data_IF_085184988429
#
_entry.id   IF_085184988429
#
_cell.length_a   1.000
_cell.length_b   1.000
_cell.length_c   1.000
_cell.angle_alpha   90.00
_cell.angle_beta   90.00
_cell.angle_gamma   90.00
#
_symmetry.space_group_name_H-M   'P 1'
#
loop_
_entity.id
_entity.type
_entity.pdbx_description
1 polymer ?
#
# COMPACT_ATOMS: atom_id res chain seq x y z
N UNK A 1 -4.51 15.96 -13.49
CA UNK A 1 -4.00 15.57 -12.77
C UNK A 1 -2.62 16.31 -12.85
N UNK A 2 -2.37 17.20 -11.22
CA UNK A 2 -1.45 18.13 -11.56
C UNK A 2 -0.34 17.71 -11.26
N UNK A 3 0.48 18.29 -11.72
CA UNK A 3 2.00 17.58 -11.63
C UNK A 3 3.11 17.77 -10.79
N UNK A 4 2.24 19.01 -9.71
CA UNK A 4 2.83 18.96 -8.21
C UNK A 4 1.66 18.87 -7.45
N UNK A 5 1.82 17.64 -6.84
CA UNK A 5 1.45 16.93 -5.54
C UNK A 5 1.97 17.47 -4.34
N UNK A 6 1.68 17.83 -3.38
CA UNK A 6 2.00 18.68 -2.17
C UNK A 6 2.10 17.44 -1.16
N UNK A 7 2.21 16.50 -1.08
CA UNK A 7 2.67 15.27 -0.88
C UNK A 7 4.02 15.23 -1.38
N UNK A 8 4.57 14.91 -3.10
CA UNK A 8 5.41 14.79 -3.09
C UNK A 8 6.79 15.72 -3.31
N UNK A 9 5.91 16.93 -3.01
CA UNK A 9 6.82 18.22 -2.56
C UNK A 9 7.38 18.31 -1.01
N UNK A 10 6.57 17.81 -0.76
CA UNK A 10 6.92 17.29 0.95
C UNK A 10 8.05 16.51 1.32
N UNK A 11 7.63 15.55 0.33
CA UNK A 11 8.62 13.96 0.45
C UNK A 11 9.75 14.67 -0.02
N UNK A 12 10.22 14.99 -0.90
CA UNK A 12 11.09 15.66 -1.43
C UNK A 12 12.13 16.52 -1.09
N UNK A 13 11.30 17.45 -0.21
CA UNK A 13 12.19 18.36 0.59
C UNK A 13 12.55 17.79 1.59
N UNK A 14 12.11 16.80 2.52
CA UNK A 14 12.48 15.84 3.29
C UNK A 14 14.15 15.28 2.85
N UNK A 15 13.55 14.24 1.65
CA UNK A 15 15.05 13.66 1.18
C UNK A 15 16.11 14.71 1.06
N UNK A 16 15.47 15.84 0.26
CA UNK A 16 17.25 16.81 0.23
C UNK A 16 17.84 17.85 1.37
N UNK A 17 16.77 17.52 2.23
CA UNK A 17 17.12 18.39 3.44
C UNK A 17 17.94 17.25 4.51
N UNK A 18 17.90 15.92 4.43
CA UNK A 18 18.69 14.84 4.72
C UNK A 18 17.99 14.45 5.96
N UNK A 19 16.64 14.90 6.07
CA UNK A 19 16.08 14.91 7.27
C UNK A 19 16.07 13.18 7.85
N UNK A 20 16.21 13.27 9.73
CA UNK A 20 16.31 11.81 10.64
C UNK A 20 14.77 12.21 11.10
N UNK A 21 13.70 11.17 11.03
CA UNK A 21 13.03 11.45 12.27
C UNK A 21 11.37 10.43 11.36
N UNK A 22 10.55 10.99 11.77
CA UNK A 22 9.09 10.55 11.19
C UNK A 22 8.51 12.03 10.88
N UNK A 23 7.76 11.72 9.49
CA UNK A 23 6.68 12.26 9.03
C UNK A 23 5.48 11.48 9.51
N UNK A 24 4.39 11.99 10.10
CA UNK A 24 3.41 11.75 10.36
C UNK A 24 2.28 12.13 9.40
N UNK A 25 1.01 11.98 8.41
CA UNK A 25 0.73 11.95 8.12
C UNK A 25 -0.69 12.06 7.94
N UNK A 26 -1.50 12.30 8.05
CA UNK A 26 -3.29 12.50 8.42
C UNK A 26 -3.85 13.47 7.46
N UNK A 27 -5.09 12.06 6.88
CA UNK A 27 -6.14 12.67 6.08
C UNK A 27 -7.37 12.84 7.11
N UNK A 28 -8.17 14.25 6.95
CA UNK A 28 -8.83 14.94 7.49
C UNK A 28 -10.43 14.65 7.57
N UNK A 29 -10.43 13.85 7.01
CA UNK A 29 -11.91 13.00 6.55
C UNK A 29 -12.17 11.48 7.02
N UNK A 30 -11.26 11.14 7.39
CA UNK A 30 -11.16 9.52 7.40
C UNK A 30 -10.11 9.22 8.73
N UNK A 31 -9.75 10.35 9.31
CA UNK A 31 -8.36 10.07 10.03
C UNK A 31 -7.32 9.09 10.08
N UNK A 32 -7.62 9.21 8.90
CA UNK A 32 -6.52 7.58 8.18
C UNK A 32 -4.74 8.11 8.79
N UNK A 33 -3.77 7.60 9.05
CA UNK A 33 -2.48 8.41 9.20
C UNK A 33 -1.46 7.14 8.96
N UNK A 34 -0.54 7.71 8.06
CA UNK A 34 0.75 6.82 7.94
C UNK A 34 1.93 7.60 8.79
N UNK A 35 2.52 6.42 9.41
CA UNK A 35 4.05 7.03 9.68
C UNK A 35 5.04 6.70 8.67
N UNK A 36 5.91 7.64 7.95
CA UNK A 36 6.83 7.97 7.57
C UNK A 36 8.27 7.66 8.16
N UNK A 37 9.25 6.78 8.04
CA UNK A 37 10.67 6.77 8.75
C UNK A 37 11.73 7.30 7.83
N UNK A 38 12.58 8.41 8.12
CA UNK A 38 13.75 8.64 7.53
C UNK A 38 14.59 8.48 8.15
N UNK A 39 16.25 8.49 7.71
CA UNK A 39 17.38 8.49 8.13
C UNK A 39 18.09 9.11 7.01
N UNK A 40 18.88 10.84 7.21
CA UNK A 40 19.71 11.35 6.50
C UNK A 40 19.13 11.28 5.17
N UNK A 41 17.64 11.93 4.74
CA UNK A 41 16.40 11.69 3.76
C UNK A 41 16.81 10.41 3.10
N UNK A 42 17.02 9.73 3.42
CA UNK A 42 17.02 8.62 2.94
C UNK A 42 15.48 7.77 3.72
N UNK A 43 14.11 7.34 2.81
CA UNK A 43 12.63 6.54 3.11
C UNK A 43 13.58 5.23 3.59
N UNK A 44 12.94 4.58 4.29
CA UNK A 44 13.32 3.54 5.70
C UNK A 44 11.92 2.38 5.12
N UNK A 45 10.78 2.83 5.61
CA UNK A 45 9.56 1.87 5.57
C UNK A 45 8.52 3.09 6.38
N UNK A 46 7.24 2.71 5.92
CA UNK A 46 6.49 3.76 6.53
C UNK A 46 5.00 2.15 7.26
N UNK A 47 4.28 2.98 8.09
CA UNK A 47 3.45 2.05 9.25
C UNK A 47 2.00 2.74 9.13
N UNK A 48 1.07 2.43 9.40
CA UNK A 48 -0.33 2.66 9.42
C UNK A 48 -1.13 2.52 7.42
N UNK A 49 -1.85 3.69 7.81
CA UNK A 49 -2.73 3.42 6.31
C UNK A 49 -3.78 2.48 6.32
N UNK A 50 -4.66 2.59 5.41
CA UNK A 50 -5.47 1.52 4.93
C UNK A 50 -5.14 -0.47 5.05
N UNK A 51 -5.78 -0.66 5.87
CA UNK A 51 -5.50 -2.24 6.31
C UNK A 51 -4.45 -2.57 5.99
N UNK A 52 -3.33 -2.05 6.65
CA UNK A 52 -2.10 -2.53 7.15
C UNK A 52 -1.69 -3.79 6.89
N UNK A 53 -2.36 -4.55 8.16
CA UNK A 53 -1.97 -5.90 7.73
C UNK A 53 -2.33 -7.13 6.56
N UNK A 54 -3.48 -6.81 5.64
CA UNK A 54 -4.01 -7.20 4.94
C UNK A 54 -2.54 -6.91 3.54
N UNK A 55 -2.66 -5.32 3.43
CA UNK A 55 -1.60 -4.78 2.13
C UNK A 55 0.23 -5.85 2.87
N UNK A 56 0.28 -5.93 3.95
CA UNK A 56 1.48 -7.11 4.42
C UNK A 56 1.45 -8.27 3.81
N UNK A 57 0.14 -9.55 4.00
CA UNK A 57 0.00 -10.10 4.14
C UNK A 57 -0.05 -10.62 2.87
N UNK A 58 -0.85 -9.74 1.91
CA UNK A 58 -0.92 -10.18 0.13
C UNK A 58 0.68 -9.54 -0.30
N UNK A 59 1.28 -8.84 0.28
CA UNK A 59 2.56 -8.49 -0.19
C UNK A 59 3.87 -9.76 0.39
N UNK A 60 3.46 -10.05 1.49
CA UNK A 60 4.39 -11.17 1.75
C UNK A 60 4.53 -12.29 1.18
N UNK A 61 3.19 -13.12 1.26
CA UNK A 61 2.46 -13.73 0.22
C UNK A 61 3.48 -13.76 -1.29
N UNK A 62 3.37 -13.27 -2.02
CA UNK A 62 3.43 -12.47 -3.30
C UNK A 62 4.75 -12.70 -3.20
N UNK A 63 5.92 -11.83 -2.68
CA UNK A 63 7.20 -11.74 -2.75
C UNK A 63 8.10 -12.73 -1.94
N UNK A 64 7.69 -13.38 -0.87
CA UNK A 64 8.17 -14.66 0.07
C UNK A 64 7.17 -16.02 -0.15
N UNK A 65 6.98 -16.37 -1.53
CA UNK A 65 6.12 -17.29 -0.98
C UNK A 65 6.74 -18.76 -0.51
N UNK A 66 5.86 -19.67 0.05
CA UNK A 66 6.27 -20.48 0.75
C UNK A 66 7.23 -20.33 2.53
N UNK A 67 7.36 -18.97 2.86
CA UNK A 67 8.23 -18.71 3.89
C UNK A 67 6.71 -19.25 5.14
N UNK A 68 7.43 -19.75 6.18
CA UNK A 68 6.90 -20.15 7.48
C UNK A 68 6.92 -18.53 8.58
N UNK A 69 6.14 -17.91 8.60
CA UNK A 69 6.79 -16.61 9.51
C UNK A 69 6.20 -17.63 10.83
N UNK A 70 5.55 -18.81 10.90
CA UNK A 70 5.39 -18.77 12.59
C UNK A 70 6.53 -19.64 13.14
N UNK A 71 7.52 -19.60 12.59
CA UNK A 71 9.11 -20.16 13.19
C UNK A 71 9.79 -18.77 13.84
N UNK A 72 9.55 -17.86 13.19
CA UNK A 72 10.36 -16.91 13.87
C UNK A 72 8.76 -15.91 15.36
N UNK A 73 9.64 -16.51 16.43
CA UNK A 73 9.19 -15.68 17.39
C UNK A 73 10.01 -13.99 17.38
N UNK A 74 8.85 -12.93 17.32
CA UNK A 74 9.54 -11.71 17.54
C UNK A 74 9.59 -11.50 18.83
N UNK A 75 10.40 -11.12 19.39
CA UNK A 75 10.71 -10.78 21.13
C UNK A 75 9.52 -9.18 21.12
N UNK A 76 8.83 -9.11 21.57
CA UNK A 76 8.41 -7.77 22.15
C UNK A 76 9.16 -7.09 22.71
N UNK A 77 9.31 -5.71 21.87
CA UNK A 77 9.97 -4.43 22.72
C UNK A 77 8.79 -3.38 22.30
N UNK A 78 8.94 -2.54 23.79
CA UNK A 78 8.07 -1.78 23.76
C UNK A 78 8.13 -0.37 23.12
N UNK A 79 9.46 0.15 22.74
CA UNK A 79 9.83 0.99 21.68
C UNK A 79 9.84 0.19 20.27
N UNK A 80 9.60 -0.62 19.91
CA UNK A 80 9.23 -1.49 18.42
C UNK A 80 8.19 -0.76 17.51
N UNK A 81 8.22 -0.21 16.86
CA UNK A 81 7.30 0.60 15.69
C UNK A 81 6.97 0.02 14.60
N UNK A 82 7.43 -1.12 14.24
CA UNK A 82 7.11 -2.09 13.17
C UNK A 82 7.49 -3.86 13.61
N UNK A 83 6.45 -4.35 13.97
CA UNK A 83 6.54 -5.26 13.40
C UNK A 83 6.91 -6.58 12.11
N UNK A 84 6.48 -6.09 10.94
CA UNK A 84 6.45 -6.37 10.06
C UNK A 84 8.12 -6.31 9.41
N UNK A 85 8.93 -5.03 9.63
CA UNK A 85 9.84 -4.53 9.49
C UNK A 85 10.76 -5.30 10.33
N UNK A 86 10.77 -5.49 11.47
CA UNK A 86 11.26 -6.62 12.29
C UNK A 86 11.38 -8.12 11.83
N UNK A 87 10.45 -7.97 11.38
CA UNK A 87 10.40 -9.52 10.71
C UNK A 87 11.46 -9.69 9.53
N UNK A 88 11.29 -8.74 8.22
CA UNK A 88 12.32 -9.22 7.37
C UNK A 88 13.54 -8.96 8.04
N UNK A 89 13.81 -7.81 8.84
CA UNK A 89 15.44 -7.95 9.35
C UNK A 89 15.56 -8.98 9.19
N UNK A 90 14.90 -9.74 10.96
CA UNK A 90 15.04 -11.43 11.15
C UNK A 90 15.11 -12.21 10.09
N UNK A 91 14.08 -12.59 9.10
CA UNK A 91 13.92 -13.27 8.22
C UNK A 91 15.55 -13.37 7.06
N UNK A 92 16.10 -11.96 6.92
CA UNK A 92 16.93 -12.26 6.29
C UNK A 92 18.06 -12.31 6.80
N UNK A 93 18.57 -12.02 8.13
CA UNK A 93 19.82 -12.33 8.75
C UNK A 93 19.96 -14.03 8.93
N UNK A 94 18.33 -14.42 9.13
CA UNK A 94 18.51 -16.12 9.23
C UNK A 94 18.46 -17.00 7.70
N UNK A 95 19.02 -15.85 6.30
CA UNK A 95 18.95 -16.22 5.13
C UNK A 95 17.59 -17.10 4.87
N UNK A 96 17.01 -16.68 5.63
CA UNK A 96 15.20 -17.45 5.24
C UNK A 96 14.72 -16.73 3.63
N UNK A 97 14.96 -15.47 3.68
CA UNK A 97 14.47 -15.22 2.55
C UNK A 97 16.00 -14.08 1.99
N UNK A 98 15.64 -13.67 0.75
CA UNK A 98 16.87 -13.18 -0.26
C UNK A 98 16.55 -11.40 -0.14
N UNK A 99 17.52 -10.94 -0.27
CA UNK A 99 17.54 -9.44 -0.18
C UNK A 99 16.64 -8.87 -1.61
N UNK A 100 16.99 -9.74 -2.55
CA UNK A 100 16.20 -8.95 -3.75
C UNK A 100 14.37 -9.49 -3.57
N UNK A 101 14.09 -10.61 -2.96
CA UNK A 101 12.52 -10.94 -2.55
C UNK A 101 11.99 -9.48 -1.39
N UNK A 102 12.81 -9.11 -0.02
CA UNK A 102 13.05 -8.06 0.04
C UNK A 102 12.18 -6.74 -0.35
N UNK A 103 13.31 -6.69 -1.42
CA UNK A 103 13.11 -5.34 -2.26
C UNK A 103 12.25 -5.05 -2.91
N UNK A 104 11.90 -5.96 -3.69
CA UNK A 104 10.40 -6.19 -4.95
C UNK A 104 9.63 -6.17 -3.44
N UNK A 105 9.49 -6.89 -2.12
CA UNK A 105 8.29 -6.58 -1.29
C UNK A 105 8.22 -5.27 -1.02
N UNK A 106 9.47 -4.56 -0.41
CA UNK A 106 9.19 -2.75 0.11
C UNK A 106 8.82 -1.96 -1.08
N UNK A 107 9.52 -2.47 -2.13
CA UNK A 107 9.20 -0.91 -3.22
C UNK A 107 7.72 -1.54 -3.78
N UNK A 108 6.87 -2.64 -3.58
CA UNK A 108 5.77 -2.36 -3.83
C UNK A 108 5.03 -2.32 -3.11
N UNK A 109 4.95 -2.27 -1.69
CA UNK A 109 4.36 -1.65 -0.56
C UNK A 109 4.71 -0.25 -0.58
N UNK A 110 5.70 0.17 -0.77
CA UNK A 110 5.84 1.77 -0.39
C UNK A 110 4.75 2.48 -2.44
N UNK A 111 4.94 1.32 -3.02
CA UNK A 111 3.88 2.05 -4.06
C UNK A 111 2.70 2.40 -3.81
N UNK A 112 2.16 0.93 -3.23
CA UNK A 112 0.70 0.90 -3.32
C UNK A 112 0.36 2.12 -1.98
N UNK A 113 1.52 2.42 -0.72
CA UNK A 113 1.22 3.26 0.13
C UNK A 113 1.12 4.32 -0.19
N UNK A 114 2.48 4.87 -1.65
CA UNK A 114 2.37 6.39 -2.02
C UNK A 114 1.00 6.70 -2.97
N UNK A 115 0.64 5.74 -3.36
CA UNK A 115 -0.86 5.26 -4.29
C UNK A 115 -2.12 5.84 -3.05
N UNK A 116 -1.69 5.63 -2.05
CA UNK A 116 -3.19 5.51 -1.19
C UNK A 116 -2.91 7.08 -0.40
N UNK A 117 -1.84 7.54 -0.32
CA UNK A 117 -1.45 9.10 -0.01
C UNK A 117 -1.95 9.99 -1.12
N UNK A 118 -1.42 9.59 -2.47
CA UNK A 118 -1.79 10.50 -3.56
C UNK A 118 -3.47 10.59 -3.98
N UNK A 119 -4.49 9.49 -3.53
CA UNK A 119 -5.64 9.36 -3.63
C UNK A 119 -6.08 10.25 -2.46
N UNK A 120 -5.86 9.98 -0.94
CA UNK A 120 -6.42 10.34 0.22
C UNK A 120 -6.07 12.30 0.26
N UNK A 121 -4.76 12.46 -1.02
CA UNK A 121 -4.59 14.15 -0.93
C UNK A 121 -5.92 14.59 -2.29
N UNK A 122 -6.26 13.89 -3.05
CA UNK A 122 -7.21 14.06 -4.24
C UNK A 122 -9.02 14.12 -3.73
N UNK A 123 -8.98 13.67 -2.11
CA UNK A 123 -10.36 13.44 -1.48
C UNK A 123 -9.95 14.54 -0.44
N UNK A 124 -8.89 14.59 0.26
CA UNK A 124 -9.13 15.19 1.15
C UNK A 124 -7.69 16.28 1.59
N UNK A 125 -7.65 16.86 2.47
CA UNK A 125 -6.29 17.66 2.78
C UNK A 125 -5.44 16.37 3.98
N UNK A 126 -4.40 16.85 3.42
CA UNK A 126 -3.33 16.14 4.23
C UNK A 126 -2.44 16.94 5.26
N UNK A 127 -3.30 16.61 6.62
CA UNK A 127 -2.31 17.30 7.86
C UNK A 127 -0.59 16.76 7.75
N UNK A 128 0.42 17.16 8.23
CA UNK A 128 1.40 16.82 8.01
C UNK A 128 1.96 17.68 9.24
N UNK A 129 2.60 16.15 10.20
CA UNK A 129 3.29 16.32 11.28
C UNK A 129 4.79 15.90 11.40
N UNK A 130 6.05 16.84 11.49
CA UNK A 130 7.49 16.30 11.88
C UNK A 130 8.18 16.16 12.92
N UNK A 131 8.35 15.24 13.33
CA UNK A 131 9.31 14.77 14.49
C UNK A 131 10.56 14.16 14.13
N UNK A 132 11.65 15.38 14.75
CA UNK A 132 12.95 15.59 13.90
C UNK A 132 13.66 13.97 15.61
N UNK A 133 14.16 12.81 15.27
CA UNK A 133 14.66 12.14 15.98
C UNK A 133 16.00 11.88 15.42
N UNK A 134 16.71 10.83 16.31
CA UNK A 134 18.15 10.57 15.93
C UNK A 134 18.45 9.11 15.48
N UNK A 135 19.32 8.84 14.91
CA UNK A 135 19.84 7.69 14.16
C UNK A 135 19.43 6.05 15.60
N UNK A 136 20.56 6.51 16.74
CA UNK A 136 19.98 5.85 18.11
C UNK A 136 18.42 5.67 18.20
N UNK A 137 17.44 6.63 17.88
CA UNK A 137 15.60 6.18 18.18
C UNK A 137 16.05 5.12 16.88
N UNK A 138 15.96 5.64 15.99
CA UNK A 138 15.47 4.29 14.52
C UNK A 138 15.83 3.35 15.04
N UNK A 139 16.71 2.71 15.71
CA UNK A 139 17.44 1.56 15.54
C UNK A 139 16.45 1.00 16.75
N UNK A 140 16.66 1.57 18.07
CA UNK A 140 15.64 1.10 19.57
C UNK A 140 14.53 0.99 18.80
N UNK A 141 13.69 1.85 17.58
CA UNK A 141 12.13 1.76 17.43
C UNK A 141 12.39 -0.11 16.61
N UNK A 142 13.57 -0.56 16.15
CA UNK A 142 13.71 -1.77 15.29
C UNK A 142 14.17 -1.63 13.91
N UNK A 143 14.31 -0.01 13.60
CA UNK A 143 15.31 0.10 11.96
C UNK A 143 15.84 -0.20 12.14
N UNK A 144 16.33 -1.09 10.80
CA UNK A 144 17.63 -1.39 10.35
C UNK A 144 18.41 -0.01 9.37
N UNK A 145 19.38 0.42 9.66
CA UNK A 145 19.66 1.85 8.84
C UNK A 145 19.96 1.33 7.13
N UNK A 146 20.37 -0.02 7.19
CA UNK A 146 21.13 -0.39 6.35
C UNK A 146 20.08 -1.98 5.41
N UNK A 147 18.76 -2.33 5.89
CA UNK A 147 18.18 -3.25 5.31
C UNK A 147 18.12 -3.37 4.11
N UNK A 148 17.57 -2.16 3.37
CA UNK A 148 17.81 -1.83 1.73
C UNK A 148 17.73 -0.13 1.42
N UNK A 149 18.19 0.26 -0.06
CA UNK A 149 18.30 0.86 -0.59
C UNK A 149 17.29 1.69 -1.42
N UNK A 150 16.25 2.48 -0.68
CA UNK A 150 14.62 3.35 -1.47
C UNK A 150 15.56 3.92 -1.96
N UNK A 151 14.72 4.20 -3.46
CA UNK A 151 15.06 5.39 -4.65
C UNK A 151 13.87 6.21 -3.99
N UNK A 152 13.35 6.86 -3.56
CA UNK A 152 12.33 7.80 -2.83
C UNK A 152 11.07 8.32 -4.42
N UNK A 153 12.58 8.90 -4.81
CA UNK A 153 11.89 9.56 -6.35
C UNK A 153 11.33 8.42 -7.68
N UNK A 154 12.30 7.75 -7.73
CA UNK A 154 11.35 6.59 -8.40
C UNK A 154 10.54 5.89 -8.20
N UNK A 155 10.03 5.55 -6.73
CA UNK A 155 8.92 4.90 -6.22
C UNK A 155 7.46 6.04 -6.27
N UNK A 156 8.45 7.31 -6.19
CA UNK A 156 7.14 8.60 -6.28
C UNK A 156 6.95 8.86 -7.59
N UNK A 157 7.18 8.90 -8.48
CA UNK A 157 7.40 8.78 -10.17
C UNK A 157 6.17 7.86 -10.40
N UNK A 158 6.97 6.41 -10.24
CA UNK A 158 5.85 5.48 -10.12
C UNK A 158 4.26 5.56 -9.47
N UNK A 159 4.34 5.97 -8.45
CA UNK A 159 2.75 5.46 -7.98
C UNK A 159 1.74 7.26 -8.35
N UNK A 160 2.92 8.03 -8.85
CA UNK A 160 2.41 9.43 -9.89
C UNK A 160 1.92 8.90 -10.92
N UNK A 161 2.14 8.42 -11.26
CA UNK A 161 2.15 7.39 -13.12
C UNK A 161 0.97 6.45 -12.85
N UNK A 162 1.12 5.79 -11.93
CA UNK A 162 -0.18 4.96 -11.57
C UNK A 162 -1.54 5.59 -11.11
N UNK A 163 -1.51 6.52 -10.42
CA UNK A 163 -2.02 7.25 -9.81
C UNK A 163 -3.15 8.21 -11.29
N UNK A 164 -2.26 8.50 -12.30
CA UNK A 164 -2.23 9.54 -13.37
C UNK A 164 -3.26 8.62 -14.47
N UNK A 165 -2.38 7.51 -14.08
CA UNK A 165 -3.23 5.93 -15.15
C UNK A 165 -4.72 6.10 -14.53
N UNK A 166 -4.87 5.71 -13.34
CA UNK A 166 -5.82 5.16 -12.96
C UNK A 166 -7.53 6.58 -12.75
N UNK A 167 -6.79 7.52 -12.39
CA UNK A 167 -7.67 8.76 -12.94
C UNK A 167 -8.38 9.08 -14.11
N UNK A 168 -7.14 8.97 -15.36
CA UNK A 168 -7.59 8.68 -16.54
C UNK A 168 -9.04 7.89 -16.92
N UNK A 169 -9.04 6.74 -15.85
CA UNK A 169 -9.99 5.97 -16.32
C UNK A 169 -11.50 6.11 -15.76
N UNK A 170 -11.42 7.31 -15.10
CA UNK A 170 -12.49 7.49 -13.97
C UNK A 170 -12.44 7.31 -12.85
N UNK A 171 -11.49 6.58 -12.21
CA UNK A 171 -11.26 5.36 -11.55
C UNK A 171 -11.03 6.28 -10.24
N UNK A 172 -10.79 7.67 -10.03
CA UNK A 172 -10.20 8.62 -9.40
C UNK A 172 -11.24 8.25 -7.94
N UNK A 173 -12.16 7.94 -7.84
CA UNK A 173 -13.12 8.28 -6.66
C UNK A 173 -13.30 6.63 -6.02
N UNK A 174 -12.56 5.61 -6.73
CA UNK A 174 -12.99 4.16 -7.02
C UNK A 174 -11.87 3.89 -6.32
N UNK A 175 -11.37 3.72 -4.68
CA UNK A 175 -10.23 3.12 -4.03
C UNK A 175 -10.09 1.64 -4.51
N UNK A 176 -8.98 1.09 -4.77
CA UNK A 176 -8.02 0.03 -4.83
C UNK A 176 -8.73 -1.02 -3.29
N UNK A 177 -8.79 -0.86 -2.31
CA UNK A 177 -9.49 -1.12 -1.23
C UNK A 177 -10.70 -1.59 -0.94
N UNK A 178 -11.46 -0.78 -1.97
CA UNK A 178 -12.66 -1.32 -1.96
C UNK A 178 -12.77 -2.68 -2.49
N UNK A 179 -13.82 -3.66 -1.88
CA UNK A 179 -14.11 -4.72 -1.86
C UNK A 179 -15.73 -5.20 -2.41
N UNK A 180 -15.28 -5.02 -4.26
CA UNK A 180 -16.55 -5.33 -5.02
C UNK A 180 -17.42 -6.46 -4.35
N UNK A 181 -18.66 -6.04 -4.81
CA UNK A 181 -20.33 -6.94 -4.43
C UNK A 181 -20.48 -6.81 -5.80
N UNK A 182 -21.08 -8.32 -6.35
CA UNK A 182 -21.91 -8.52 -7.72
C UNK A 182 -23.07 -7.51 -7.55
N UNK A 183 -23.54 -6.69 -8.41
CA UNK A 183 -24.75 -6.18 -8.59
C UNK A 183 -25.62 -7.31 -9.42
N UNK A 184 -26.88 -7.98 -8.53
CA UNK A 184 -27.60 -8.81 -8.80
C UNK A 184 -28.42 -7.97 -9.62
N UNK A 185 -28.38 -7.48 -10.48
CA UNK A 185 -29.69 -6.91 -11.87
C UNK A 185 -29.94 -8.66 -12.23
N UNK A 186 -32.06 -8.01 -12.87
CA UNK A 186 -32.42 -8.89 -13.21
C UNK A 186 -31.70 -9.19 -14.65
N UNK A 187 -31.15 -8.70 -15.31
CA UNK A 187 -30.69 -8.64 -16.42
C UNK A 187 -29.49 -9.13 -16.58
N UNK A 188 -28.41 -9.58 -15.74
CA UNK A 188 -27.05 -10.16 -15.92
C UNK A 188 -27.11 -11.29 -15.43
N UNK A 189 -28.65 -12.20 -15.17
CA UNK A 189 -28.62 -13.81 -15.37
C UNK A 189 -28.78 -14.07 -16.77
N UNK A 190 -29.84 -13.50 -17.20
CA UNK A 190 -30.01 -13.10 -18.63
C UNK A 190 -29.21 -13.00 -19.52
N UNK A 191 -28.50 -12.06 -19.52
CA UNK A 191 -27.04 -12.00 -20.96
C UNK A 191 -25.78 -13.09 -20.58
N UNK A 192 -25.72 -13.45 -19.14
CA UNK A 192 -24.15 -14.17 -19.24
C UNK A 192 -24.59 -15.60 -18.99
N UNK A 193 -24.25 -16.60 -19.59
CA UNK A 193 -23.99 -17.80 -18.81
C UNK A 193 -24.03 -18.39 -17.40
N UNK A 194 -24.63 -19.21 -16.72
CA UNK A 194 -24.58 -19.17 -15.28
C UNK A 194 -23.29 -19.84 -14.51
N UNK A 195 -22.78 -20.38 -15.50
CA UNK A 195 -20.85 -20.45 -15.07
C UNK A 195 -20.12 -18.89 -14.86
N UNK A 196 -20.81 -18.40 -15.47
CA UNK A 196 -20.21 -17.07 -15.53
C UNK A 196 -20.10 -16.22 -14.62
N UNK A 197 -21.30 -15.85 -14.36
CA UNK A 197 -22.19 -15.50 -13.10
C UNK A 197 -21.83 -16.08 -11.72
N UNK A 198 -22.10 -17.40 -11.36
CA UNK A 198 -21.27 -18.07 -10.50
C UNK A 198 -20.29 -17.95 -10.28
N UNK A 199 -18.85 -18.05 -11.30
CA UNK A 199 -17.69 -17.27 -11.09
C UNK A 199 -17.69 -16.00 -10.50
N UNK A 200 -18.33 -15.34 -11.41
CA UNK A 200 -18.40 -13.57 -10.55
C UNK A 200 -18.81 -13.20 -9.38
N UNK A 201 -20.01 -14.22 -8.80
CA UNK A 201 -20.27 -14.41 -7.72
C UNK A 201 -19.46 -14.69 -6.91
N UNK A 202 -18.74 -15.85 -6.80
CA UNK A 202 -17.50 -16.17 -5.97
C UNK A 202 -16.61 -15.12 -5.94
N UNK A 203 -16.01 -13.97 -6.91
CA UNK A 203 -15.23 -13.30 -6.58
C UNK A 203 -15.51 -12.00 -6.39
N UNK A 204 -16.59 -11.29 -7.12
CA UNK A 204 -16.88 -9.84 -6.38
C UNK A 204 -18.30 -10.79 -5.22
N UNK A 205 -17.77 -10.63 -3.83
CA UNK A 205 -18.57 -10.86 -2.51
C UNK A 205 -18.17 -10.18 -1.61
N UNK A 206 -17.46 -8.95 -1.79
CA UNK A 206 -17.61 -7.88 -0.54
C UNK A 206 -16.44 -8.43 0.07
N UNK A 207 -15.22 -9.56 0.18
CA UNK A 207 -15.13 -10.06 1.11
C UNK A 207 -13.37 -9.47 1.07
N UNK A 208 -12.57 -9.41 -0.42
CA UNK A 208 -11.39 -9.57 -1.19
C UNK A 208 -11.08 -8.31 -1.85
N UNK A 209 -10.64 -7.47 -1.33
CA UNK A 209 -9.69 -6.21 -2.28
C UNK A 209 -9.90 -6.23 -3.85
N UNK A 210 -10.22 -5.10 -4.58
CA UNK A 210 -9.62 -4.71 -6.02
C UNK A 210 -7.80 -5.76 -5.77
N UNK A 211 -7.32 -4.77 -5.09
CA UNK A 211 -6.31 -5.43 -4.81
C UNK A 211 -5.32 -6.77 -4.93
N UNK A 212 -6.44 -7.33 -3.66
CA UNK A 212 -5.95 -8.99 -3.26
C UNK A 212 -6.86 -9.83 -4.51
N UNK A 213 -7.50 -9.22 -5.27
CA UNK A 213 -8.29 -10.23 -6.27
C UNK A 213 -7.33 -9.98 -7.79
N UNK A 214 -6.72 -8.86 -7.84
CA UNK A 214 -5.72 -8.32 -8.83
C UNK A 214 -4.35 -9.31 -8.35
N UNK A 215 -3.99 -9.77 -7.26
CA UNK A 215 -2.77 -10.48 -7.18
C UNK A 215 -3.71 -12.21 -7.33
N UNK A 216 -4.32 -12.44 -6.88
CA UNK A 216 -5.47 -13.82 -6.78
C UNK A 216 -5.34 -14.05 -8.49
N UNK A 217 -5.58 -13.23 -9.33
CA UNK A 217 -6.02 -13.53 -10.35
C UNK A 217 -4.77 -13.63 -11.48
N UNK A 218 -3.63 -12.85 -10.66
CA UNK A 218 -2.41 -12.37 -11.03
C UNK A 218 -2.80 -11.17 -12.55
N UNK A 219 -3.62 -10.56 -12.20
CA UNK A 219 -3.77 -9.31 -13.25
C UNK A 219 -3.05 -7.88 -12.69
N UNK A 220 -2.86 -6.93 -13.74
CA UNK A 220 -2.78 -5.64 -13.06
C UNK A 220 -3.85 -5.29 -12.40
N UNK A 221 -4.01 -4.24 -10.90
CA UNK A 221 -5.00 -4.03 -10.48
C UNK A 221 -6.01 -3.02 -11.19
N UNK A 222 -5.43 -2.39 -11.85
CA UNK A 222 -6.05 -1.23 -12.78
C UNK A 222 -6.69 -2.11 -13.91
N UNK A 223 -6.07 -2.92 -14.99
CA UNK A 223 -6.78 -3.27 -15.82
C UNK A 223 -8.24 -4.24 -15.36
N UNK A 224 -8.06 -5.05 -14.41
CA UNK A 224 -9.04 -6.01 -13.18
C UNK A 224 -9.83 -4.56 -13.24
N UNK A 225 -9.76 -4.02 -12.61
CA UNK A 225 -10.95 -3.07 -12.26
C UNK A 225 -11.44 -2.61 -13.11
N UNK A 226 -10.87 -1.85 -14.33
CA UNK A 226 -11.72 -1.23 -15.69
C UNK A 226 -12.37 -2.87 -15.78
N UNK A 227 -11.86 -4.02 -16.05
CA UNK A 227 -12.88 -5.28 -16.98
C UNK A 227 -13.87 -5.51 -15.60
N UNK A 228 -14.00 -5.32 -14.08
CA UNK A 228 -15.17 -5.37 -13.70
C UNK A 228 -15.81 -4.75 -12.42
N UNK A 229 -15.20 -3.31 -13.35
CA UNK A 229 -16.36 -1.81 -12.71
C UNK A 229 -17.83 -2.10 -13.48
N UNK A 230 -18.46 -2.61 -14.54
CA UNK A 230 -19.80 -2.33 -14.60
C UNK A 230 -20.63 -3.86 -13.63
N UNK A 231 -19.94 -4.30 -13.02
CA UNK A 231 -20.43 -5.32 -12.44
C UNK A 231 -20.87 -4.95 -10.63
N UNK A 232 -19.86 -4.11 -10.61
CA UNK A 232 -20.25 -3.75 -9.31
C UNK A 232 -20.86 -2.05 -9.12
N UNK A 233 -20.79 -1.33 -10.08
CA UNK A 233 -21.11 -0.18 -10.25
C UNK A 233 -22.73 0.40 -10.56
N UNK A 234 -23.32 0.68 -9.17
CA UNK A 234 -24.57 1.53 -9.80
C UNK A 234 -24.58 2.78 -8.37
N UNK A 235 -23.55 2.78 -7.50
CA UNK A 235 -23.46 3.34 -6.35
C UNK A 235 -22.25 3.84 -5.92
N UNK A 236 -21.26 5.17 -6.27
CA UNK A 236 -20.39 5.43 -5.51
C UNK A 236 -21.26 6.52 -4.65
N UNK A 237 -21.53 6.21 -3.03
CA UNK A 237 -22.00 6.26 -1.83
C UNK A 237 -20.46 6.63 -1.18
N UNK A 238 -20.17 7.91 -1.28
CA UNK A 238 -18.98 8.29 -0.57
C UNK A 238 -18.46 7.62 0.77
N UNK A 239 -16.95 6.91 0.60
CA UNK A 239 -16.52 6.27 2.13
C UNK A 239 -15.21 7.13 1.84
#
# INVERSE_FOLDING_TARGET
MSANSKLGEKLLSLHRQKFTGVLTITAQNDQQQWEMFFHQGQYLWTEGGYHANRSWRRNFTRYCPGVNTEIVELRYQPQMRSRSYCLLNVLLQRKIIQRQQIQALIDNLSQEILFDLLQAEYKSVLNYSVETTSAHYLLKAGFSLSLISLNLEQILFESQTAWSKWGSKGLASCSPHHAPLLHRGQDLQQQLPDLIVANMSRLLNGKQTLRDLAVKMDKNVLDLTCGIIPYFSKVIYGC
#
